data_IF_110662114726
#
_entry.id   IF_110662114726
#
_cell.length_a   1.000
_cell.length_b   1.000
_cell.length_c   1.000
_cell.angle_alpha   90.00
_cell.angle_beta   90.00
_cell.angle_gamma   90.00
#
_symmetry.space_group_name_H-M   'P 1'
#
loop_
_entity.id
_entity.type
_entity.pdbx_description
1 polymer ?
#
# COMPACT_ATOMS: atom_id res chain seq x y z
N UNK A 1 23.29 -46.66 -31.24
CA UNK A 1 23.99 -44.73 -31.40
C UNK A 1 22.59 -44.07 -31.84
N UNK A 2 21.96 -43.96 -30.08
CA UNK A 2 20.78 -43.34 -30.66
C UNK A 2 21.31 -41.58 -29.72
N UNK A 3 21.41 -40.57 -30.24
CA UNK A 3 21.66 -39.38 -29.65
C UNK A 3 20.69 -38.66 -29.20
N UNK A 4 20.43 -38.37 -27.94
CA UNK A 4 19.00 -37.84 -27.50
C UNK A 4 19.51 -36.18 -27.32
N UNK A 5 18.60 -35.49 -28.38
CA UNK A 5 18.91 -33.96 -27.85
C UNK A 5 18.20 -33.32 -27.23
N UNK A 6 19.08 -32.70 -26.41
CA UNK A 6 18.09 -32.19 -25.14
C UNK A 6 17.68 -30.70 -26.38
N UNK A 7 16.56 -30.38 -25.77
CA UNK A 7 16.34 -28.94 -26.20
C UNK A 7 16.60 -28.11 -24.84
N UNK A 8 17.31 -27.19 -25.72
CA UNK A 8 17.56 -25.97 -24.50
C UNK A 8 16.43 -25.07 -24.95
N UNK A 9 15.28 -24.95 -23.72
CA UNK A 9 14.42 -23.66 -23.38
C UNK A 9 14.59 -22.29 -23.86
N UNK A 10 14.67 -21.82 -24.36
CA UNK A 10 14.84 -20.00 -24.81
C UNK A 10 14.30 -19.45 -23.56
N UNK A 11 15.27 -18.88 -22.89
CA UNK A 11 14.96 -17.98 -22.15
C UNK A 11 13.80 -16.98 -22.19
N UNK A 12 12.88 -16.93 -21.59
CA UNK A 12 11.34 -16.07 -21.66
C UNK A 12 11.80 -14.49 -21.53
N UNK A 13 11.10 -13.70 -22.54
CA UNK A 13 10.95 -12.69 -23.12
C UNK A 13 11.14 -11.84 -22.47
N UNK A 14 11.98 -10.90 -22.46
CA UNK A 14 12.05 -10.07 -21.05
C UNK A 14 10.24 -9.47 -21.00
N UNK A 15 9.50 -9.25 -19.89
CA UNK A 15 8.16 -8.22 -19.74
C UNK A 15 8.57 -7.29 -19.70
N UNK A 16 7.88 -6.08 -20.59
CA UNK A 16 7.65 -5.11 -20.90
C UNK A 16 8.04 -4.17 -20.00
N UNK A 17 8.80 -3.29 -19.46
CA UNK A 17 9.30 -2.28 -19.11
C UNK A 17 8.25 -1.52 -18.53
N UNK A 18 7.26 -1.16 -17.17
CA UNK A 18 6.64 -0.49 -16.89
C UNK A 18 6.36 0.94 -17.10
N UNK A 19 5.37 1.47 -17.78
CA UNK A 19 5.29 2.35 -18.67
C UNK A 19 5.15 3.90 -17.59
N UNK A 20 6.43 4.32 -18.26
CA UNK A 20 7.34 5.76 -17.69
C UNK A 20 6.04 6.25 -17.31
N UNK A 21 5.78 6.87 -16.19
CA UNK A 21 4.59 7.67 -15.64
C UNK A 21 3.69 7.16 -14.67
N UNK A 22 3.49 6.27 -14.94
CA UNK A 22 1.96 6.20 -14.11
C UNK A 22 2.23 5.45 -12.83
N UNK A 23 1.90 6.90 -11.98
CA UNK A 23 1.88 6.80 -10.53
C UNK A 23 0.30 6.13 -10.52
N UNK A 24 0.15 5.36 -9.14
CA UNK A 24 -0.80 5.25 -8.29
C UNK A 24 -1.76 5.90 -9.17
N UNK A 25 -3.38 5.83 -9.42
CA UNK A 25 -4.39 7.02 -9.54
C UNK A 25 -4.56 7.25 -8.03
N UNK A 26 -4.99 8.41 -8.10
CA UNK A 26 -5.62 8.85 -6.56
C UNK A 26 -6.65 8.35 -6.12
N UNK A 27 -7.65 7.58 -7.10
CA UNK A 27 -8.96 7.12 -6.67
C UNK A 27 -8.73 5.77 -6.13
N UNK A 28 -7.06 5.21 -6.78
CA UNK A 28 -7.28 3.58 -5.63
C UNK A 28 -6.87 3.39 -4.60
N UNK A 29 -6.37 4.89 -4.15
CA UNK A 29 -5.99 5.18 -2.56
C UNK A 29 -6.54 5.71 -1.67
N UNK A 30 -8.07 5.67 -2.35
CA UNK A 30 -9.54 6.43 -1.55
C UNK A 30 -10.30 5.24 -1.79
N UNK A 31 -10.16 4.26 -2.36
CA UNK A 31 -10.99 3.35 -2.07
C UNK A 31 -10.75 2.61 -1.03
N UNK A 32 -12.08 2.33 -0.25
CA UNK A 32 -12.52 1.51 0.79
C UNK A 32 -11.93 1.84 1.95
N UNK A 33 -12.01 3.20 1.93
CA UNK A 33 -11.14 3.73 3.78
C UNK A 33 -12.46 4.79 4.34
N UNK A 34 -12.59 3.36 5.89
CA UNK A 34 -13.87 4.54 6.39
C UNK A 34 -13.57 5.59 7.05
N UNK A 35 -12.22 5.78 7.71
CA UNK A 35 -11.89 6.98 8.55
C UNK A 35 -10.94 8.01 8.08
N UNK A 36 -10.92 7.54 6.19
CA UNK A 36 -9.85 8.80 5.50
C UNK A 36 -11.20 9.12 4.25
N UNK A 37 -12.07 10.06 4.46
CA UNK A 37 -12.59 10.28 3.92
C UNK A 37 -12.05 11.12 2.51
N UNK A 38 -12.43 10.87 1.23
CA UNK A 38 -12.19 12.24 0.44
C UNK A 38 -12.64 13.13 0.03
N UNK A 39 -11.21 14.42 0.62
CA UNK A 39 -11.73 16.15 0.62
C UNK A 39 -12.19 16.35 -0.61
N UNK A 40 -12.65 17.56 -0.53
CA UNK A 40 -12.83 18.42 -2.11
C UNK A 40 -12.04 18.35 -3.24
N UNK A 41 -10.62 18.78 -2.26
CA UNK A 41 -9.27 18.58 -2.80
C UNK A 41 -9.01 17.19 -3.73
N UNK A 42 -9.31 16.32 -2.63
CA UNK A 42 -9.03 15.07 -3.59
C UNK A 42 -9.70 14.47 -4.32
N UNK A 43 -10.94 15.02 -4.52
CA UNK A 43 -11.86 14.52 -5.61
C UNK A 43 -11.76 15.80 -6.91
N UNK A 44 -11.36 16.66 -6.40
CA UNK A 44 -10.84 17.75 -8.03
C UNK A 44 -9.99 17.26 -8.14
N UNK A 45 -8.75 16.28 -7.84
CA UNK A 45 -7.13 16.11 -7.86
C UNK A 45 -7.80 14.65 -8.76
N UNK A 46 -9.09 13.67 -7.88
CA UNK A 46 -9.24 12.96 -9.21
C UNK A 46 -9.83 12.70 -10.22
N UNK A 47 -10.81 13.45 -10.61
CA UNK A 47 -11.54 14.01 -11.79
C UNK A 47 -10.24 14.95 -13.19
N UNK A 48 -9.18 15.25 -12.27
CA UNK A 48 -7.85 16.63 -12.84
C UNK A 48 -7.32 14.86 -13.60
N UNK A 49 -7.34 14.21 -12.72
CA UNK A 49 -6.43 12.97 -13.18
C UNK A 49 -6.51 12.35 -14.09
N UNK A 50 -7.82 11.95 -14.12
CA UNK A 50 -8.86 10.89 -15.24
C UNK A 50 -9.23 11.61 -16.20
N UNK A 51 -9.39 13.21 -16.26
CA UNK A 51 -9.31 13.80 -17.61
C UNK A 51 -8.37 13.96 -18.21
N UNK A 52 -6.82 14.42 -17.24
CA UNK A 52 -5.41 14.20 -18.29
C UNK A 52 -5.41 13.28 -19.07
N UNK A 53 -5.88 12.09 -18.60
CA UNK A 53 -5.34 10.35 -19.11
C UNK A 53 -6.28 10.72 -20.16
N UNK A 54 -7.60 10.60 -20.37
CA UNK A 54 -8.97 10.27 -21.42
C UNK A 54 -10.13 11.96 -20.98
N UNK A 55 -9.89 12.37 -21.61
CA UNK A 55 -11.04 13.74 -21.53
C UNK A 55 -12.19 13.41 -22.43
N UNK A 56 -12.74 12.10 -23.11
CA UNK A 56 -13.37 11.47 -23.41
C UNK A 56 -14.64 10.84 -22.82
N UNK A 57 -13.84 10.91 -21.47
CA UNK A 57 -15.09 9.77 -20.43
C UNK A 57 -16.10 10.39 -20.34
N UNK A 58 -17.15 9.59 -20.07
CA UNK A 58 -18.45 10.09 -19.87
C UNK A 58 -18.34 10.21 -17.96
N UNK A 59 -19.23 11.42 -17.34
CA UNK A 59 -20.22 11.56 -16.32
C UNK A 59 -19.91 10.13 -15.58
N UNK A 60 -20.53 8.95 -16.07
CA UNK A 60 -20.78 7.94 -15.33
C UNK A 60 -19.44 7.19 -14.69
N UNK A 61 -18.09 7.16 -15.97
CA UNK A 61 -17.33 6.72 -15.52
C UNK A 61 -15.95 7.49 -14.52
N UNK A 62 -16.23 8.86 -15.22
CA UNK A 62 -16.17 9.96 -14.00
C UNK A 62 -16.25 10.08 -12.56
N UNK A 63 -17.09 9.77 -12.56
CA UNK A 63 -17.86 9.17 -11.12
C UNK A 63 -17.28 7.82 -10.44
N UNK A 64 -16.93 6.74 -10.84
CA UNK A 64 -16.63 5.66 -10.68
C UNK A 64 -15.46 5.78 -10.11
N UNK A 65 -14.79 6.98 -11.12
CA UNK A 65 -12.55 6.59 -10.62
C UNK A 65 -13.07 7.69 -9.89
N UNK A 66 -13.55 8.83 -8.97
CA UNK A 66 -13.50 9.56 -7.94
C UNK A 66 -14.55 9.31 -7.25
N UNK A 67 -14.82 7.96 -7.19
CA UNK A 67 -16.21 7.57 -5.88
C UNK A 67 -17.41 8.77 -5.72
N UNK A 68 -17.90 9.57 -6.51
CA UNK A 68 -19.08 10.43 -6.99
C UNK A 68 -20.17 10.32 -8.02
N UNK A 69 -21.46 10.67 -7.42
CA UNK A 69 -22.31 10.32 -8.37
C UNK A 69 -22.24 11.15 -9.69
N UNK A 70 -22.95 10.81 -10.76
CA UNK A 70 -23.16 11.33 -12.20
C UNK A 70 -23.52 12.96 -11.58
N UNK A 71 -24.55 13.11 -11.21
CA UNK A 71 -25.01 14.38 -10.50
C UNK A 71 -23.81 15.21 -9.92
N UNK A 72 -22.81 14.87 -8.88
CA UNK A 72 -21.83 15.19 -8.74
C UNK A 72 -20.30 15.58 -9.17
N UNK A 73 -20.01 14.85 -10.27
CA UNK A 73 -19.44 14.95 -11.30
C UNK A 73 -20.10 16.26 -12.13
N UNK A 74 -21.11 16.47 -12.76
CA UNK A 74 -21.47 17.27 -13.39
C UNK A 74 -21.55 18.84 -12.40
N UNK A 75 -21.52 18.90 -11.11
CA UNK A 75 -21.02 19.77 -10.25
C UNK A 75 -19.85 20.13 -10.06
N UNK A 76 -18.94 19.43 -9.66
CA UNK A 76 -17.39 19.55 -9.97
C UNK A 76 -16.83 20.13 -11.69
N UNK A 77 -17.59 19.55 -12.31
CA UNK A 77 -16.72 19.66 -13.54
C UNK A 77 -17.30 21.29 -13.86
N UNK A 78 -18.55 21.64 -13.67
CA UNK A 78 -19.01 23.08 -14.13
C UNK A 78 -18.15 24.26 -12.78
N UNK A 79 -17.89 23.67 -11.84
CA UNK A 79 -17.14 24.60 -10.64
C UNK A 79 -15.85 24.85 -11.41
N UNK A 80 -14.74 23.40 -11.66
CA UNK A 80 -13.51 23.81 -12.85
C UNK A 80 -14.26 24.48 -14.15
N UNK A 81 -14.70 24.55 -14.86
CA UNK A 81 -15.02 25.21 -16.10
C UNK A 81 -15.02 26.63 -15.66
N UNK A 82 -16.10 26.80 -13.85
CA UNK A 82 -16.32 28.31 -14.00
C UNK A 82 -14.94 28.69 -13.74
N UNK A 83 -14.03 28.50 -12.69
CA UNK A 83 -12.85 28.39 -12.40
C UNK A 83 -11.79 28.83 -13.64
N UNK A 84 -12.09 28.30 -14.82
CA UNK A 84 -10.88 28.52 -15.72
C UNK A 84 -9.78 26.98 -16.27
N UNK A 85 -10.55 25.83 -15.19
CA UNK A 85 -9.29 25.05 -14.89
C UNK A 85 -9.95 23.62 -15.89
N UNK A 86 -10.88 23.57 -16.38
CA UNK A 86 -11.50 22.52 -17.35
C UNK A 86 -12.39 23.59 -18.45
N UNK A 87 -12.07 22.98 -20.08
CA UNK A 87 -12.91 23.75 -20.71
C UNK A 87 -13.87 22.23 -21.47
N UNK A 88 -14.90 22.70 -21.84
CA UNK A 88 -16.02 21.63 -22.19
C UNK A 88 -16.02 21.95 -24.11
N UNK A 89 -15.32 20.65 -24.75
CA UNK A 89 -15.39 20.51 -25.95
C UNK A 89 -16.49 20.20 -26.56
N UNK A 90 -17.23 20.07 -27.64
CA UNK A 90 -18.45 19.51 -28.07
C UNK A 90 -18.02 18.29 -29.37
N UNK A 91 -18.48 17.82 -28.89
CA UNK A 91 -18.19 16.59 -29.25
C UNK A 91 -19.00 15.87 -30.35
N UNK A 92 -20.43 16.46 -30.04
CA UNK A 92 -21.70 15.62 -30.88
C UNK A 92 -22.18 16.80 -30.66
N UNK A 93 -23.70 17.23 -31.17
CA UNK A 93 -25.21 17.68 -30.50
C UNK A 93 -25.29 17.64 -29.49
N UNK A 94 -25.00 16.21 -28.97
CA UNK A 94 -25.87 16.20 -27.01
C UNK A 94 -24.46 15.56 -26.41
N UNK A 95 -23.29 15.93 -26.66
CA UNK A 95 -22.18 15.49 -25.80
C UNK A 95 -20.98 16.61 -25.67
N UNK A 96 -20.43 16.25 -24.67
CA UNK A 96 -18.99 17.61 -24.61
C UNK A 96 -17.92 16.08 -23.97
N UNK A 97 -16.32 16.53 -24.61
CA UNK A 97 -15.43 16.40 -24.48
C UNK A 97 -14.82 17.30 -22.99
N UNK A 98 -14.37 16.53 -21.81
CA UNK A 98 -13.49 17.79 -20.79
C UNK A 98 -12.06 17.88 -21.01
N UNK A 99 -11.96 18.99 -21.54
CA UNK A 99 -10.19 18.92 -21.43
C UNK A 99 -9.45 19.93 -19.97
N UNK A 100 -8.47 19.93 -19.30
CA UNK A 100 -7.90 20.37 -18.62
C UNK A 100 -7.49 21.60 -19.28
N UNK A 101 -7.52 22.50 -19.18
CA UNK A 101 -6.59 23.97 -19.54
C UNK A 101 -4.98 23.71 -18.96
N UNK A 102 -4.48 24.81 -19.34
CA UNK A 102 -2.97 25.13 -18.98
C UNK A 102 -3.24 25.05 -17.27
N UNK A 103 -3.96 26.46 -16.68
CA UNK A 103 -4.13 26.68 -15.21
C UNK A 103 -4.39 25.03 -14.94
N UNK A 104 -5.58 24.15 -15.58
CA UNK A 104 -5.70 22.67 -14.38
C UNK A 104 -4.80 22.03 -14.54
N UNK A 105 -3.89 21.98 -15.37
CA UNK A 105 -3.05 21.15 -15.32
C UNK A 105 -2.12 21.48 -14.47
N UNK A 106 -1.92 22.84 -14.09
CA UNK A 106 -0.56 23.26 -13.08
C UNK A 106 -1.42 22.73 -11.27
N UNK A 107 -2.62 23.47 -11.63
CA UNK A 107 -3.37 23.03 -10.35
C UNK A 107 -3.07 21.35 -10.24
N UNK A 108 -3.34 20.27 -11.20
CA UNK A 108 -3.15 19.16 -11.25
C UNK A 108 -1.76 18.67 -10.53
N UNK A 109 -0.46 19.40 -11.30
CA UNK A 109 0.73 18.50 -11.04
C UNK A 109 1.01 19.58 -9.78
N UNK A 110 0.48 20.51 -8.94
CA UNK A 110 0.52 21.35 -7.57
C UNK A 110 -0.46 20.25 -6.50
N UNK A 111 -1.08 19.85 -6.67
CA UNK A 111 -1.97 19.35 -5.76
C UNK A 111 -1.76 17.82 -5.89
N UNK A 112 -1.14 16.94 -7.27
CA UNK A 112 -0.63 15.80 -6.85
C UNK A 112 0.51 15.97 -6.13
N UNK A 113 1.66 16.58 -5.96
CA UNK A 113 2.56 16.32 -5.08
C UNK A 113 2.06 17.32 -3.60
N UNK A 114 1.35 17.73 -3.58
CA UNK A 114 0.90 17.87 -2.18
C UNK A 114 0.34 16.41 -1.42
N UNK A 115 -0.55 16.12 -2.24
CA UNK A 115 -1.27 14.76 -1.83
C UNK A 115 -0.05 13.52 -1.42
N UNK A 116 0.95 13.86 -3.10
CA UNK A 116 2.17 12.71 -2.26
C UNK A 116 2.60 12.42 -0.96
N UNK A 117 3.00 13.77 -1.03
CA UNK A 117 3.83 14.52 0.23
C UNK A 117 2.77 14.30 1.95
N UNK A 118 1.55 14.36 1.34
CA UNK A 118 0.63 14.00 2.66
C UNK A 118 0.97 12.47 2.79
N UNK A 119 0.46 11.68 1.63
CA UNK A 119 0.99 10.57 2.03
C UNK A 119 2.52 9.63 3.10
N UNK A 120 3.81 10.56 2.06
CA UNK A 120 4.59 9.89 2.44
C UNK A 120 4.57 10.56 4.32
N UNK A 121 4.42 11.90 4.72
CA UNK A 121 4.40 11.72 5.91
C UNK A 121 3.07 11.11 7.06
N UNK A 122 2.37 10.66 6.40
CA UNK A 122 1.59 9.78 7.32
C UNK A 122 2.46 7.94 7.50
N UNK A 123 2.86 7.32 6.33
CA UNK A 123 3.99 6.90 6.18
C UNK A 123 4.79 6.48 7.31
N UNK A 124 5.10 7.98 7.16
CA UNK A 124 6.73 7.96 7.83
C UNK A 124 5.89 8.51 9.76
N UNK A 125 4.80 8.86 9.93
CA UNK A 125 4.42 8.78 11.04
C UNK A 125 3.76 7.70 11.70
N UNK A 126 3.45 6.64 10.79
CA UNK A 126 3.15 5.15 11.29
C UNK A 126 4.38 4.54 11.48
N UNK A 127 5.73 4.59 10.50
CA UNK A 127 6.79 4.02 11.40
C UNK A 127 7.36 4.59 12.18
N UNK A 128 7.39 5.71 12.94
CA UNK A 128 7.24 6.60 13.87
C UNK A 128 6.74 6.07 15.45
N UNK A 129 5.48 5.79 15.35
CA UNK A 129 4.35 5.25 16.11
C UNK A 129 5.05 3.71 16.57
N UNK A 130 5.55 2.82 15.52
CA UNK A 130 5.60 1.49 15.10
C UNK A 130 7.31 1.52 16.07
N UNK A 131 8.06 2.46 15.75
CA UNK A 131 9.27 2.72 16.48
C UNK A 131 9.74 2.85 18.22
N UNK A 132 8.91 4.17 18.56
CA UNK A 132 8.33 4.18 19.68
C UNK A 132 7.99 3.08 20.56
N UNK A 133 6.88 2.02 19.83
CA UNK A 133 6.14 1.16 20.58
C UNK A 133 7.29 -0.04 20.49
N UNK A 134 8.41 -0.15 20.06
CA UNK A 134 8.92 -1.84 19.90
C UNK A 134 10.59 -0.79 21.10
N UNK A 135 10.64 0.09 20.99
CA UNK A 135 12.07 1.03 21.88
C UNK A 135 11.54 0.15 23.25
N UNK A 136 10.26 -0.11 23.52
CA UNK A 136 10.61 -1.15 25.29
C UNK A 136 11.18 -2.15 25.02
N UNK A 137 11.14 -2.87 24.06
CA UNK A 137 11.75 -3.93 24.12
C UNK A 137 13.38 -3.85 23.72
N UNK A 138 14.04 -2.69 23.45
CA UNK A 138 15.56 -2.43 23.08
C UNK A 138 15.41 -2.26 25.01
N UNK A 139 14.84 -1.03 25.79
CA UNK A 139 14.98 -1.11 26.84
C UNK A 139 14.80 -2.12 28.13
N UNK A 140 14.65 -3.14 27.23
CA UNK A 140 14.68 -4.67 28.15
C UNK A 140 15.96 -5.45 27.79
N UNK A 141 16.35 -5.40 26.67
CA UNK A 141 17.80 -5.53 26.06
C UNK A 141 17.55 -6.52 24.92
N UNK A 142 16.21 -6.66 24.56
CA UNK A 142 16.00 -7.48 23.12
C UNK A 142 16.12 -6.50 22.38
N UNK A 143 17.00 -7.94 21.34
CA UNK A 143 17.88 -7.71 20.20
C UNK A 143 17.48 -8.72 18.93
N UNK A 144 17.11 -9.66 19.55
CA UNK A 144 16.62 -11.23 18.36
C UNK A 144 15.05 -10.81 18.47
N UNK A 145 14.51 -10.72 17.47
CA UNK A 145 13.09 -11.34 17.29
C UNK A 145 12.15 -11.63 16.19
N UNK A 146 11.23 -12.37 16.30
CA UNK A 146 10.01 -12.75 14.90
C UNK A 146 9.32 -11.90 14.84
N UNK A 147 8.80 -11.88 13.35
CA UNK A 147 7.70 -10.91 13.36
C UNK A 147 6.64 -11.93 13.16
N UNK A 148 5.47 -12.08 13.60
CA UNK A 148 4.03 -13.02 13.45
C UNK A 148 3.01 -12.18 12.26
N UNK A 149 3.15 -12.39 11.10
CA UNK A 149 2.47 -11.84 10.68
C UNK A 149 2.85 -11.29 8.83
N UNK A 150 3.00 -12.26 7.48
CA UNK A 150 3.58 -11.60 6.52
C UNK A 150 2.41 -11.03 6.00
N UNK A 151 2.12 -9.61 5.96
CA UNK A 151 1.07 -9.07 6.01
C UNK A 151 1.53 -7.24 5.32
N UNK A 152 0.79 -6.59 4.76
CA UNK A 152 1.25 -5.32 4.59
C UNK A 152 1.83 -4.52 5.63
N UNK A 153 1.23 -4.91 6.86
CA UNK A 153 1.47 -4.18 8.39
C UNK A 153 2.79 -4.87 8.84
N UNK A 154 3.47 -6.08 8.33
CA UNK A 154 4.61 -6.46 8.54
C UNK A 154 5.69 -5.71 7.90
N UNK A 155 5.38 -5.37 6.18
CA UNK A 155 5.91 -4.88 5.52
C UNK A 155 6.41 -3.80 6.61
N UNK A 156 5.28 -2.73 6.37
CA UNK A 156 5.39 -1.36 7.24
C UNK A 156 6.56 -1.49 8.41
N UNK A 157 6.50 -3.00 9.31
CA UNK A 157 7.32 -3.01 10.65
C UNK A 157 8.79 -3.20 10.14
N UNK A 158 8.93 -4.53 9.52
CA UNK A 158 10.55 -4.34 8.46
C UNK A 158 10.78 -2.99 8.33
N UNK A 159 10.06 -1.92 7.63
CA UNK A 159 10.56 -0.68 7.14
C UNK A 159 10.90 0.28 8.71
N UNK A 160 10.11 -0.01 9.44
CA UNK A 160 10.55 0.80 10.79
C UNK A 160 11.46 0.14 11.70
N UNK A 161 12.01 -0.88 11.36
CA UNK A 161 12.73 -1.57 11.97
C UNK A 161 14.67 -1.26 11.48
N UNK A 162 14.13 -1.15 10.33
CA UNK A 162 15.69 -1.20 9.20
C UNK A 162 17.00 -0.31 10.03
N UNK A 163 15.99 0.80 10.07
CA UNK A 163 17.27 1.83 10.72
C UNK A 163 17.57 1.10 12.48
N UNK A 164 17.15 -0.17 13.22
CA UNK A 164 17.06 0.06 14.84
C UNK A 164 18.30 -1.38 14.69
N UNK A 165 18.44 -1.40 16.06
CA UNK A 165 19.50 -2.34 16.37
C UNK A 165 18.72 -3.96 16.54
N UNK A 166 17.68 -4.30 16.19
CA UNK A 166 16.39 -5.23 15.96
C UNK A 166 17.03 -5.93 14.99
N UNK A 167 17.66 -7.72 15.15
CA UNK A 167 17.88 -9.10 14.22
C UNK A 167 16.59 -9.59 14.26
N UNK A 168 15.87 -9.32 13.11
CA UNK A 168 14.89 -10.55 12.51
C UNK A 168 14.70 -11.34 12.75
N UNK A 169 14.91 -12.61 13.24
CA UNK A 169 15.19 -14.07 12.78
C UNK A 169 14.46 -14.42 12.19
N UNK A 170 13.32 -14.34 12.22
CA UNK A 170 12.14 -15.24 11.33
C UNK A 170 10.94 -14.18 10.91
N UNK A 171 10.13 -14.27 10.18
CA UNK A 171 8.69 -14.06 9.92
C UNK A 171 8.26 -15.62 9.59
N UNK A 172 7.00 -15.49 10.74
CA UNK A 172 6.31 -16.24 10.48
C UNK A 172 4.16 -16.41 10.52
N UNK A 173 3.85 -16.78 9.56
CA UNK A 173 2.85 -16.67 9.64
C UNK A 173 1.60 -17.80 9.22
N UNK A 174 0.76 -18.19 9.91
CA UNK A 174 -0.42 -18.83 9.76
C UNK A 174 -0.65 -19.70 8.84
N UNK A 175 -1.04 -18.92 7.58
CA UNK A 175 -1.45 -19.06 6.54
C UNK A 175 -0.34 -20.22 5.26
N UNK A 176 -0.78 -21.38 5.21
CA UNK A 176 0.49 -22.18 5.19
C UNK A 176 0.41 -22.42 2.91
N UNK A 177 -0.37 -21.10 2.71
CA UNK A 177 -0.08 -20.67 1.21
C UNK A 177 0.95 -19.81 1.09
N UNK A 178 1.20 -18.78 1.93
CA UNK A 178 2.57 -18.00 2.32
C UNK A 178 3.50 -18.31 2.79
N UNK A 179 4.07 -19.74 3.83
CA UNK A 179 4.79 -20.73 4.02
C UNK A 179 5.68 -20.73 3.10
N UNK A 180 7.36 -20.51 3.17
CA UNK A 180 7.81 -20.79 2.26
C UNK A 180 8.48 -19.85 0.85
N UNK A 181 7.28 -19.01 0.90
CA UNK A 181 7.72 -17.76 -0.08
C UNK A 181 8.35 -17.02 0.72
N UNK A 182 9.06 -15.79 -0.25
CA UNK A 182 9.97 -15.00 -0.08
C UNK A 182 8.96 -13.84 0.78
N UNK A 183 9.36 -13.00 1.79
CA UNK A 183 8.96 -11.66 2.42
C UNK A 183 9.65 -10.65 2.62
N UNK A 184 10.13 -9.99 2.07
CA UNK A 184 11.23 -8.59 2.03
C UNK A 184 12.43 -9.05 2.47
N UNK A 185 12.99 -10.18 2.22
CA UNK A 185 14.07 -10.53 2.23
C UNK A 185 14.25 -11.69 3.47
N UNK A 186 13.01 -11.96 3.95
CA UNK A 186 13.02 -13.35 4.51
C UNK A 186 11.82 -14.51 3.91
N UNK A 187 12.51 -15.70 4.37
CA UNK A 187 11.44 -16.74 3.75
C UNK A 187 10.42 -16.97 5.10
N UNK A 188 9.02 -16.95 4.82
CA UNK A 188 8.18 -17.03 5.94
C UNK A 188 8.12 -18.52 6.40
N UNK A 189 8.26 -18.91 7.62
CA UNK A 189 8.12 -19.63 8.34
C UNK A 189 6.20 -19.59 8.67
N UNK A 190 6.25 -21.48 9.32
CA UNK A 190 5.90 -22.10 9.56
C UNK A 190 6.07 -20.96 11.23
N UNK A 191 3.88 -21.33 12.45
CA UNK A 191 4.76 -20.28 13.74
C UNK A 191 5.52 -21.79 14.78
N UNK A 192 5.61 -22.97 14.42
CA UNK A 192 6.65 -23.80 15.24
C UNK A 192 8.10 -23.35 14.97
N UNK A 193 8.15 -22.77 13.90
CA UNK A 193 9.87 -22.54 13.49
C UNK A 193 10.33 -21.53 14.97
N UNK A 194 9.13 -20.65 15.74
CA UNK A 194 9.17 -20.01 17.08
C UNK A 194 10.07 -21.06 18.15
N UNK A 195 9.61 -21.92 18.06
CA UNK A 195 9.94 -23.46 19.17
C UNK A 195 11.96 -23.59 18.98
N UNK A 196 12.61 -23.23 17.79
CA UNK A 196 13.87 -23.80 17.35
C UNK A 196 14.51 -22.80 17.07
N UNK A 197 14.11 -21.14 17.56
CA UNK A 197 14.59 -20.05 16.86
C UNK A 197 15.52 -19.23 18.49
N UNK A 198 16.09 -18.82 18.33
CA UNK A 198 17.10 -17.98 19.68
C UNK A 198 16.58 -16.54 19.74
N UNK A 199 14.97 -16.89 19.74
CA UNK A 199 14.31 -15.17 19.49
C UNK A 199 14.26 -14.89 21.09
N UNK A 200 13.66 -13.29 21.39
CA UNK A 200 13.83 -12.68 22.92
C UNK A 200 12.29 -12.39 22.65
N UNK A 201 11.70 -12.05 22.04
CA UNK A 201 10.29 -11.43 21.20
C UNK A 201 9.66 -11.80 19.99
N UNK A 202 8.84 -12.06 20.03
CA UNK A 202 7.41 -11.92 19.04
C UNK A 202 7.17 -10.53 19.35
N UNK A 203 7.09 -10.32 17.77
CA UNK A 203 5.97 -8.76 17.37
C UNK A 203 5.31 -9.07 16.34
N UNK A 204 3.76 -8.76 16.92
CA UNK A 204 2.43 -9.32 16.21
C UNK A 204 2.18 -8.27 15.46
N UNK A 205 2.49 -8.44 14.17
CA UNK A 205 2.28 -7.73 12.80
C UNK A 205 0.75 -7.74 12.25
N UNK A 206 -0.27 -8.14 12.57
CA UNK A 206 -1.61 -8.05 12.21
C UNK A 206 -2.57 -7.18 13.75
N UNK A 207 -3.09 -5.64 12.82
CA UNK A 207 -4.03 -5.02 13.94
C UNK A 207 -5.78 -6.13 14.18
N UNK A 208 -6.10 -6.59 13.31
CA UNK A 208 -6.91 -7.43 12.98
C UNK A 208 -7.28 -8.71 13.69
N UNK A 209 -5.96 -9.70 13.80
CA UNK A 209 -5.98 -10.72 14.37
C UNK A 209 -4.75 -10.96 15.57
N UNK A 210 -4.90 -9.86 16.44
CA UNK A 210 -3.74 -9.77 17.21
C UNK A 210 -4.11 -10.62 18.64
N UNK A 211 -5.02 -10.62 19.26
CA UNK A 211 -5.79 -11.38 20.29
C UNK A 211 -5.19 -13.01 19.83
N UNK A 212 -6.09 -13.28 18.75
CA UNK A 212 -6.34 -14.70 18.27
C UNK A 212 -4.59 -15.23 18.55
N UNK A 213 -4.05 -14.38 17.69
CA UNK A 213 -2.00 -14.79 17.71
C UNK A 213 -1.51 -14.81 18.91
N UNK A 214 -1.65 -13.60 19.91
CA UNK A 214 -1.13 -13.78 21.14
C UNK A 214 -1.56 -14.84 22.03
N UNK A 215 -3.20 -15.31 21.86
CA UNK A 215 -3.87 -16.61 22.95
C UNK A 215 -3.01 -17.65 22.48
N UNK A 216 -2.33 -17.75 20.80
CA UNK A 216 -1.76 -18.86 19.69
C UNK A 216 -0.49 -19.46 20.43
N UNK A 217 0.34 -18.10 20.88
CA UNK A 217 1.58 -18.27 21.35
C UNK A 217 1.86 -18.10 22.62
N UNK A 218 0.97 -17.83 23.54
CA UNK A 218 1.48 -17.13 24.67
C UNK A 218 1.83 -18.93 25.40
N UNK A 219 1.37 -19.73 25.42
CA UNK A 219 1.78 -21.12 25.86
C UNK A 219 3.30 -21.14 25.50
N UNK A 220 4.21 -20.70 24.96
CA UNK A 220 5.22 -20.92 24.03
C UNK A 220 5.78 -19.86 24.38
N UNK A 221 5.33 -18.47 24.62
CA UNK A 221 5.83 -17.21 25.43
C UNK A 221 6.51 -17.62 27.06
N UNK A 222 5.68 -17.93 27.53
CA UNK A 222 5.44 -18.38 28.69
C UNK A 222 6.69 -19.53 29.44
N UNK A 223 6.84 -20.42 28.63
CA UNK A 223 7.55 -21.62 28.27
C UNK A 223 9.07 -21.28 27.76
N UNK A 224 9.45 -20.58 27.02
CA UNK A 224 10.75 -19.99 27.04
C UNK A 224 11.07 -18.18 27.55
N UNK A 225 10.13 -17.87 28.05
CA UNK A 225 10.50 -16.55 28.66
C UNK A 225 10.43 -15.35 27.70
N UNK A 226 9.67 -15.39 26.48
CA UNK A 226 9.73 -14.80 25.02
C UNK A 226 8.62 -13.59 25.82
N UNK A 227 8.84 -12.45 25.43
CA UNK A 227 8.28 -11.33 25.44
C UNK A 227 7.06 -11.25 23.93
N UNK A 228 6.33 -11.08 24.36
CA UNK A 228 5.13 -10.54 23.30
C UNK A 228 4.34 -9.42 22.81
N UNK A 229 4.79 -8.62 21.99
CA UNK A 229 4.06 -7.33 21.45
C UNK A 229 3.17 -7.32 21.02
N UNK A 230 2.20 -6.55 21.33
CA UNK A 230 0.64 -6.18 20.08
C UNK A 230 1.26 -5.09 19.40
N UNK A 231 1.20 -4.67 18.10
CA UNK A 231 1.16 -3.41 17.66
C UNK A 231 0.27 -2.16 18.01
#
# INVERSE_FOLDING_TARGET
MTQSSTARSLPDAPQPAPEKGAWPKPSLLIADCEFIKPTRSARELCILETLAQDGSLSQQKLGQSSFLSGAMVNQYLRTLQQKGLVRFVPADNKSYTYEPTEAGEDLRRSRYAAYSSELVRLYSALKGCIREKVASLETKGIRKIALFGASETGEVVLSALADTQFDVLAVVDNDPEKQGKMFKGHVICSPEALHYLPIQAVVITSFGHQDAIYAQIAPLAAGKGLEVMKL
#
